data_IF_096050393314
#
_entry.id   IF_096050393314
#
_cell.length_a   1.000
_cell.length_b   1.000
_cell.length_c   1.000
_cell.angle_alpha   90.00
_cell.angle_beta   90.00
_cell.angle_gamma   90.00
#
_symmetry.space_group_name_H-M   'P 1'
#
loop_
_entity.id
_entity.type
_entity.pdbx_description
1 polymer ?
#
# COMPACT_ATOMS: atom_id res chain seq x y z
N UNK A 1 -11.17 -13.14 22.35
CA UNK A 1 -10.87 -12.52 21.44
C UNK A 1 -11.19 -12.79 20.12
N UNK A 2 -11.79 -12.37 18.84
CA UNK A 2 -12.43 -12.31 17.95
C UNK A 2 -11.15 -12.95 16.91
N UNK A 3 -11.38 -13.79 16.19
CA UNK A 3 -10.17 -14.36 15.10
C UNK A 3 -10.66 -14.19 13.71
N UNK A 4 -9.67 -14.01 13.13
CA UNK A 4 -10.01 -14.16 11.32
C UNK A 4 -8.98 -14.80 10.86
N UNK A 5 -9.02 -15.73 10.07
CA UNK A 5 -8.93 -16.39 9.14
C UNK A 5 -8.69 -15.60 7.56
N UNK A 6 -7.11 -15.60 7.49
CA UNK A 6 -7.03 -14.91 5.59
C UNK A 6 -6.27 -15.98 5.27
N UNK A 7 -7.24 -16.43 3.72
CA UNK A 7 -6.59 -17.15 2.77
C UNK A 7 -5.76 -16.68 1.46
N UNK A 8 -4.99 -16.74 1.13
CA UNK A 8 -4.52 -15.89 -0.21
C UNK A 8 -2.76 -16.77 -0.38
N UNK A 9 -2.73 -16.67 -1.49
CA UNK A 9 -1.21 -16.88 -2.06
C UNK A 9 -0.58 -15.68 -2.02
N UNK A 10 -0.84 -14.04 -2.10
CA UNK A 10 -0.09 -13.30 -1.90
C UNK A 10 0.46 -13.19 -0.63
N UNK A 11 1.55 -12.97 -0.40
CA UNK A 11 1.89 -13.09 0.90
C UNK A 11 2.20 -11.26 1.68
N UNK A 12 2.23 -10.02 0.62
CA UNK A 12 2.26 -8.78 1.42
C UNK A 12 1.05 -8.48 1.20
N UNK A 13 -0.17 -9.27 0.98
CA UNK A 13 -1.22 -9.13 1.57
C UNK A 13 -2.17 -9.49 3.00
N UNK A 14 -1.43 -10.84 2.73
CA UNK A 14 -1.71 -11.48 4.51
C UNK A 14 -1.02 -11.04 5.20
N UNK A 15 0.46 -10.43 4.88
CA UNK A 15 1.26 -9.57 6.21
C UNK A 15 0.59 -8.32 6.68
N UNK A 16 0.24 -7.94 5.10
CA UNK A 16 -0.50 -6.31 5.85
C UNK A 16 -1.45 -6.39 6.77
N UNK A 17 -2.33 -7.17 6.05
CA UNK A 17 -3.99 -7.27 6.49
C UNK A 17 -3.68 -8.05 8.20
N UNK A 18 -2.89 -9.13 8.21
CA UNK A 18 -2.72 -9.60 9.43
C UNK A 18 -2.11 -9.00 10.92
N UNK A 19 -0.70 -8.29 10.29
CA UNK A 19 -0.68 -6.89 11.04
C UNK A 19 -1.99 -6.00 11.61
N UNK A 20 -2.03 -5.39 10.19
CA UNK A 20 -3.33 -4.40 10.59
C UNK A 20 -4.57 -4.87 11.61
N UNK A 21 -4.69 -5.66 11.39
CA UNK A 21 -5.89 -6.50 12.79
C UNK A 21 -5.72 -6.87 13.77
N UNK A 22 -4.13 -7.26 13.95
CA UNK A 22 -3.60 -7.92 15.38
C UNK A 22 -3.48 -6.48 16.11
N UNK A 23 -2.95 -5.08 15.38
CA UNK A 23 -3.33 -3.57 15.86
C UNK A 23 -4.84 -3.66 16.68
N UNK A 24 -5.90 -4.17 16.17
CA UNK A 24 -6.87 -4.14 16.85
C UNK A 24 -7.29 -5.28 17.95
N UNK A 25 -6.32 -5.77 18.44
CA UNK A 25 -6.57 -7.15 19.04
C UNK A 25 -7.49 -8.28 18.76
N UNK A 26 -7.38 -8.15 17.21
CA UNK A 26 -7.81 -9.37 16.46
C UNK A 26 -6.56 -10.46 16.18
N UNK A 27 -7.32 -11.78 16.63
CA UNK A 27 -6.36 -13.06 16.52
C UNK A 27 -6.53 -13.19 14.99
N UNK A 28 -4.73 -13.40 14.35
CA UNK A 28 -5.18 -13.84 12.99
C UNK A 28 -4.49 -15.07 12.95
N UNK A 29 -5.20 -15.61 11.71
CA UNK A 29 -4.64 -17.33 11.45
C UNK A 29 -4.46 -16.84 9.86
N UNK A 30 -3.67 -17.52 9.12
CA UNK A 30 -2.82 -17.34 7.89
C UNK A 30 -2.68 -18.69 7.19
N UNK A 31 -3.94 -18.77 5.94
CA UNK A 31 -3.90 -19.78 5.50
C UNK A 31 -3.18 -19.41 3.98
N UNK A 32 -2.18 -20.39 3.96
CA UNK A 32 -0.87 -20.09 2.45
C UNK A 32 -1.72 -20.36 1.35
N UNK A 33 -2.24 -21.06 0.98
CA UNK A 33 -3.48 -21.59 -0.25
C UNK A 33 -4.94 -21.91 0.27
N UNK A 34 -5.57 -22.84 -0.30
CA UNK A 34 -6.38 -22.84 -0.55
C UNK A 34 -6.80 -24.35 0.71
N UNK A 35 -5.81 -25.85 0.29
CA UNK A 35 -5.63 -26.46 1.23
C UNK A 35 -5.49 -26.55 3.04
N UNK A 36 -4.20 -25.74 3.40
CA UNK A 36 -4.06 -25.25 3.88
C UNK A 36 -5.31 -24.15 5.30
N UNK A 37 -5.70 -23.46 4.30
CA UNK A 37 -6.91 -22.66 4.87
C UNK A 37 -8.18 -23.33 5.11
N UNK A 38 -8.57 -24.34 4.19
CA UNK A 38 -9.28 -25.34 4.70
C UNK A 38 -9.13 -25.88 5.70
N UNK A 39 -7.95 -26.22 6.30
CA UNK A 39 -7.82 -27.30 7.38
C UNK A 39 -8.09 -26.26 8.60
N UNK A 40 -7.31 -24.96 8.67
CA UNK A 40 -7.65 -24.19 9.51
C UNK A 40 -9.23 -23.83 9.55
N UNK A 41 -9.37 -23.20 9.03
CA UNK A 41 -11.45 -23.22 9.31
C UNK A 41 -11.95 -24.33 9.61
N UNK A 42 -11.24 -25.80 9.27
CA UNK A 42 -12.37 -26.31 10.21
C UNK A 42 -11.65 -26.94 11.65
N UNK A 43 -10.86 -26.53 11.86
CA UNK A 43 -9.75 -26.70 13.33
C UNK A 43 -9.79 -25.42 14.31
N UNK A 44 -10.11 -24.36 13.58
CA UNK A 44 -9.58 -22.99 14.60
C UNK A 44 -11.07 -22.49 14.91
N UNK A 45 -12.04 -22.86 13.92
CA UNK A 45 -13.44 -22.38 13.66
C UNK A 45 -13.51 -20.64 13.78
N UNK A 46 -12.90 -20.03 12.97
CA UNK A 46 -12.70 -18.91 13.09
C UNK A 46 -14.34 -18.00 12.99
N UNK A 47 -14.39 -16.71 13.61
CA UNK A 47 -15.32 -15.78 13.37
C UNK A 47 -15.40 -14.95 11.98
N UNK A 48 -14.31 -15.04 11.32
CA UNK A 48 -14.95 -14.44 9.98
C UNK A 48 -13.69 -15.41 8.95
N UNK A 49 -14.07 -15.36 7.81
CA UNK A 49 -12.49 -15.86 6.61
C UNK A 49 -12.66 -14.26 6.25
N UNK A 50 -11.76 -14.32 5.05
CA UNK A 50 -11.39 -13.83 4.32
C UNK A 50 -10.15 -14.27 3.24
N UNK A 51 -10.69 -14.36 1.93
CA UNK A 51 -9.98 -15.71 0.81
C UNK A 51 -10.34 -14.92 -0.39
N UNK A 52 -8.93 -14.97 -1.22
CA UNK A 52 -8.68 -15.01 -2.43
C UNK A 52 -9.74 -15.75 -3.02
N UNK A 53 -10.15 -15.40 -4.87
CA UNK A 53 -11.03 -16.13 -5.21
C UNK A 53 -10.14 -16.88 -6.14
N UNK A 54 -8.66 -16.59 -6.34
CA UNK A 54 -7.45 -17.50 -7.10
C UNK A 54 -7.17 -18.15 -5.69
N UNK A 55 -6.96 -19.39 -5.25
CA UNK A 55 -6.67 -20.46 -4.92
C UNK A 55 -5.64 -21.50 -5.34
N UNK A 56 -4.62 -21.82 -4.74
CA UNK A 56 -3.70 -22.77 -5.02
C UNK A 56 -4.34 -24.15 -4.41
N UNK A 57 -3.91 -25.58 -4.51
CA UNK A 57 -4.23 -27.02 -4.34
C UNK A 57 -5.14 -26.91 -3.56
N UNK A 58 -6.38 -26.55 -3.85
CA UNK A 58 -8.05 -26.23 -3.61
C UNK A 58 -8.17 -25.40 -3.75
N UNK A 59 -9.41 -25.25 -4.38
CA UNK A 59 -10.08 -23.72 -5.19
C UNK A 59 -10.83 -23.11 -4.17
N UNK A 60 -11.46 -21.92 -3.89
CA UNK A 60 -12.11 -21.15 -3.01
C UNK A 60 -13.71 -21.28 -3.12
N UNK A 61 -13.71 -22.11 -4.23
CA UNK A 61 -15.32 -22.58 -4.49
C UNK A 61 -15.12 -24.12 -3.90
N UNK A 62 -13.91 -25.15 -3.73
CA UNK A 62 -13.99 -25.87 -3.23
C UNK A 62 -14.32 -26.07 -1.25
N UNK A 63 -13.42 -25.14 -1.45
CA UNK A 63 -13.42 -24.48 0.63
C UNK A 63 -14.19 -23.84 0.74
N UNK A 64 -15.72 -23.22 -0.26
CA UNK A 64 -17.12 -22.77 0.30
C UNK A 64 -17.87 -23.93 0.43
N UNK A 65 -17.89 -24.63 -0.58
CA UNK A 65 -18.66 -25.99 -0.83
C UNK A 65 -18.53 -26.74 0.80
N UNK A 66 -17.12 -27.23 0.83
CA UNK A 66 -16.39 -27.64 2.31
C UNK A 66 -16.87 -27.15 3.58
N UNK A 67 -17.32 -25.70 3.41
CA UNK A 67 -17.52 -24.90 4.79
C UNK A 67 -18.79 -25.15 4.54
N UNK A 68 -19.95 -24.80 3.44
CA UNK A 68 -21.45 -24.94 3.99
C UNK A 68 -21.65 -26.32 4.46
N UNK A 69 -20.92 -27.37 3.92
CA UNK A 69 -21.30 -28.63 4.19
C UNK A 69 -21.13 -29.06 6.10
N UNK A 70 -20.50 -27.94 6.53
CA UNK A 70 -19.96 -28.80 7.49
C UNK A 70 -20.61 -27.28 8.91
N UNK A 71 -21.46 -28.08 9.96
CA UNK A 71 -22.33 -27.58 10.66
C UNK A 71 -21.52 -26.59 11.44
N UNK A 72 -20.38 -26.88 11.89
CA UNK A 72 -19.29 -25.99 12.68
C UNK A 72 -18.98 -24.27 11.53
N UNK A 73 -18.77 -24.28 10.61
CA UNK A 73 -18.27 -23.76 9.52
C UNK A 73 -19.03 -22.73 8.53
N UNK A 74 -20.13 -23.41 8.01
CA UNK A 74 -21.59 -22.92 7.68
C UNK A 74 -21.88 -21.71 8.00
N UNK A 75 -22.13 -21.34 9.60
CA UNK A 75 -22.58 -20.20 10.10
C UNK A 75 -21.52 -18.71 9.53
N UNK A 76 -20.25 -19.35 9.87
CA UNK A 76 -18.95 -18.01 9.46
C UNK A 76 -18.84 -17.38 8.37
N UNK A 77 -19.17 -16.19 8.51
CA UNK A 77 -19.78 -15.03 7.66
C UNK A 77 -17.79 -15.02 6.64
N UNK A 78 -17.96 -14.86 5.28
CA UNK A 78 -16.87 -14.85 4.81
C UNK A 78 -16.81 -13.56 3.63
N UNK A 79 -15.53 -12.98 3.52
CA UNK A 79 -15.24 -11.82 2.36
C UNK A 79 -14.52 -12.63 1.37
N UNK A 80 -14.75 -12.61 -0.25
CA UNK A 80 -14.13 -12.60 -0.78
C UNK A 80 -13.81 -11.27 -1.59
N UNK A 81 -12.30 -11.71 -1.94
CA UNK A 81 -11.42 -10.94 -2.78
C UNK A 81 -10.90 -11.60 -4.23
N UNK A 82 -11.61 -11.02 -5.16
CA UNK A 82 -11.38 -11.08 -6.66
C UNK A 82 -11.31 -9.83 -7.67
N UNK A 83 -10.45 -10.78 -8.75
CA UNK A 83 -10.45 -9.48 -9.78
C UNK A 83 -11.51 -9.44 -10.75
N UNK A 84 -12.45 -10.88 -10.95
CA UNK A 84 -13.81 -11.44 -11.60
C UNK A 84 -14.10 -12.51 -11.07
N UNK A 85 -15.39 -12.63 -11.02
CA UNK A 85 -16.53 -13.78 -10.62
C UNK A 85 -17.19 -13.72 -11.85
N UNK A 86 -17.34 -15.40 -11.92
CA UNK A 86 -18.78 -15.78 -12.69
C UNK A 86 -20.15 -15.32 -12.03
N UNK A 87 -21.03 -15.28 -12.68
CA UNK A 87 -22.03 -14.74 -12.44
C UNK A 87 -22.83 -15.99 -11.13
N UNK A 88 -22.80 -17.20 -12.12
CA UNK A 88 -23.27 -18.74 -11.59
C UNK A 88 -22.63 -18.06 -10.08
N UNK A 89 -21.21 -18.60 -9.61
CA UNK A 89 -20.30 -18.61 -8.67
C UNK A 89 -20.81 -17.72 -7.36
N UNK A 90 -21.11 -16.34 -8.06
CA UNK A 90 -21.77 -15.25 -6.88
C UNK A 90 -22.78 -15.87 -6.47
N UNK A 91 -23.85 -16.56 -6.71
CA UNK A 91 -24.83 -17.33 -5.70
C UNK A 91 -24.47 -18.85 -5.17
N UNK A 92 -23.58 -19.24 -5.44
CA UNK A 92 -22.84 -20.00 -4.73
C UNK A 92 -22.40 -19.99 -3.62
N UNK A 93 -21.42 -18.32 -3.68
CA UNK A 93 -20.65 -17.91 -2.47
C UNK A 93 -22.12 -17.35 -1.86
N UNK A 94 -22.84 -16.64 -2.15
CA UNK A 94 -23.92 -16.48 -1.26
C UNK A 94 -24.74 -17.46 0.07
N UNK A 95 -24.76 -18.58 -1.15
CA UNK A 95 -25.17 -20.03 -0.53
C UNK A 95 -24.34 -20.10 0.71
N UNK A 96 -22.78 -20.22 0.62
CA UNK A 96 -21.73 -20.41 1.21
C UNK A 96 -21.47 -19.29 2.52
N UNK A 97 -22.50 -18.20 2.94
CA UNK A 97 -22.50 -17.43 3.63
C UNK A 97 -21.35 -16.01 3.70
N UNK A 98 -21.17 -16.17 1.93
CA UNK A 98 -19.95 -14.94 1.53
C UNK A 98 -20.79 -13.67 2.10
N UNK A 99 -20.39 -12.57 2.73
CA UNK A 99 -20.82 -11.46 2.88
C UNK A 99 -20.76 -10.45 2.33
N UNK A 100 -19.57 -10.25 1.30
CA UNK A 100 -18.91 -9.24 0.60
C UNK A 100 -18.10 -9.88 -0.20
N UNK A 101 -18.19 -9.06 -1.46
CA UNK A 101 -17.00 -9.87 -2.43
C UNK A 101 -16.57 -8.19 -3.03
N UNK A 102 -15.31 -8.04 -3.19
CA UNK A 102 -14.12 -6.85 -3.26
C UNK A 102 -13.38 -7.10 -4.06
N UNK A 103 -13.61 -6.21 -5.14
CA UNK A 103 -12.81 -6.59 -6.52
C UNK A 103 -11.43 -6.34 -5.84
N UNK A 104 -10.32 -6.79 -6.55
CA UNK A 104 -8.97 -5.83 -6.99
C UNK A 104 -8.58 -4.87 -7.83
N UNK A 105 -7.95 -3.63 -7.71
CA UNK A 105 -6.92 -3.78 -6.54
C UNK A 105 -8.18 -3.29 -5.19
N UNK A 106 -7.72 -3.91 -4.14
CA UNK A 106 -8.43 -3.64 -2.71
C UNK A 106 -8.40 -2.21 -2.40
N UNK A 107 -9.77 -2.16 -2.01
CA UNK A 107 -9.70 -0.38 -1.28
C UNK A 107 -9.35 -1.02 0.43
N UNK A 108 -8.55 -1.00 0.70
CA UNK A 108 -8.66 -1.11 2.26
C UNK A 108 -9.49 -0.53 3.58
N UNK A 109 -9.73 0.70 3.10
CA UNK A 109 -10.65 1.25 3.62
C UNK A 109 -12.19 0.57 4.02
N UNK A 110 -12.37 0.03 3.24
CA UNK A 110 -13.80 -0.79 2.42
C UNK A 110 -13.83 -2.27 3.51
N UNK A 111 -12.48 -2.47 2.70
CA UNK A 111 -12.22 -3.68 3.42
C UNK A 111 -12.28 -4.08 5.17
N UNK A 112 -11.58 -3.24 5.93
CA UNK A 112 -11.63 -2.81 7.15
C UNK A 112 -13.09 -2.22 7.86
N UNK A 113 -13.37 -1.51 6.89
CA UNK A 113 -14.99 -1.18 7.34
C UNK A 113 -15.33 -2.48 7.09
N UNK A 114 -15.51 -3.43 6.13
CA UNK A 114 -16.77 -4.90 6.12
C UNK A 114 -16.30 -5.13 7.20
N UNK A 115 -14.40 -5.55 7.74
CA UNK A 115 -14.49 -6.59 8.79
C UNK A 115 -15.52 -5.87 10.24
N UNK A 116 -15.40 -4.98 10.51
CA UNK A 116 -15.82 -4.34 11.56
C UNK A 116 -17.46 -4.37 11.43
N UNK A 117 -17.71 -4.40 10.98
CA UNK A 117 -19.27 -4.59 10.89
C UNK A 117 -19.41 -6.07 10.48
N UNK A 118 -18.66 -6.98 10.08
CA UNK A 118 -19.17 -8.28 9.99
C UNK A 118 -18.86 -8.91 11.73
N UNK A 119 -17.77 -8.60 12.38
CA UNK A 119 -17.00 -9.22 13.61
C UNK A 119 -17.36 -8.43 14.71
N UNK A 120 -18.09 -6.80 14.51
CA UNK A 120 -18.49 -6.02 15.79
C UNK A 120 -17.70 -5.23 16.70
N UNK A 121 -16.30 -5.73 15.64
CA UNK A 121 -15.31 -4.33 16.91
C UNK A 121 -15.36 -3.47 15.85
N UNK A 122 -15.02 -2.27 16.59
CA UNK A 122 -14.22 -0.87 16.06
C UNK A 122 -12.96 -0.86 15.65
N UNK A 123 -12.96 -0.58 14.42
CA UNK A 123 -11.69 -0.74 13.54
C UNK A 123 -11.89 0.77 13.11
N UNK A 124 -10.98 2.14 13.59
CA UNK A 124 -10.61 3.20 13.07
C UNK A 124 -9.97 3.19 11.69
N UNK A 125 -11.12 3.58 11.07
CA UNK A 125 -10.00 3.57 9.18
C UNK A 125 -10.07 5.25 9.38
N UNK A 126 -9.21 5.87 8.47
CA UNK A 126 -8.32 7.29 8.01
C UNK A 126 -9.21 7.26 6.74
N UNK A 127 -9.94 8.77 6.57
CA UNK A 127 -10.76 8.48 5.48
C UNK A 127 -10.11 9.34 4.49
N UNK A 128 -8.59 10.15 5.14
CA UNK A 128 -8.00 11.30 4.17
C UNK A 128 -8.14 10.43 3.08
N UNK A 129 -8.90 11.66 1.85
CA UNK A 129 -8.64 10.99 0.65
C UNK A 129 -6.69 11.33 0.27
N UNK A 130 -6.20 10.19 -0.66
CA UNK A 130 -5.25 9.82 -0.61
C UNK A 130 -4.75 9.11 -1.64
N UNK A 131 -3.93 9.39 -3.05
CA UNK A 131 -3.29 8.97 -4.11
C UNK A 131 -1.78 8.74 -4.16
N UNK A 132 -1.08 7.28 -3.86
CA UNK A 132 0.20 6.89 -3.32
C UNK A 132 0.33 5.91 -4.53
N UNK A 133 1.40 6.46 -5.41
CA UNK A 133 1.64 5.71 -6.59
C UNK A 133 2.78 5.25 -6.84
N UNK A 134 3.75 4.23 -6.88
CA UNK A 134 5.48 4.08 -6.86
C UNK A 134 5.57 3.14 -8.32
N UNK A 135 6.79 3.40 -8.80
CA UNK A 135 7.26 2.48 -9.92
C UNK A 135 8.71 3.23 -10.01
N UNK A 136 9.23 1.56 -10.85
CA UNK A 136 11.08 1.99 -10.55
C UNK A 136 11.26 2.26 -12.01
N UNK A 137 12.03 3.37 -12.50
CA UNK A 137 12.32 3.76 -13.77
C UNK A 137 14.52 3.72 -13.56
N UNK A 138 14.88 2.35 -14.27
CA UNK A 138 16.07 2.15 -13.87
C UNK A 138 16.35 1.98 -12.68
N UNK A 139 17.34 2.73 -11.90
CA UNK A 139 17.21 2.23 -10.82
C UNK A 139 17.13 3.50 -9.66
N UNK A 140 16.12 4.77 -10.24
CA UNK A 140 15.41 5.61 -9.53
C UNK A 140 14.00 5.08 -9.25
N UNK A 141 13.68 5.01 -8.04
CA UNK A 141 12.39 5.03 -7.79
C UNK A 141 11.13 5.80 -7.21
N UNK A 142 10.34 6.09 -8.30
CA UNK A 142 9.46 7.19 -8.15
C UNK A 142 8.43 6.69 -7.16
N UNK A 143 8.06 7.87 -6.17
CA UNK A 143 6.59 7.94 -5.29
C UNK A 143 5.64 9.15 -5.31
N UNK A 144 4.86 8.85 -6.21
CA UNK A 144 3.87 10.12 -6.30
C UNK A 144 3.07 9.80 -5.33
N UNK A 145 2.45 11.23 -4.41
CA UNK A 145 1.61 11.45 -3.56
C UNK A 145 0.34 12.43 -4.06
N UNK A 146 -0.53 12.81 -3.99
CA UNK A 146 -1.90 13.21 -4.26
C UNK A 146 -2.93 13.60 -3.31
N UNK A 147 -3.43 14.41 -3.44
CA UNK A 147 -4.69 14.71 -2.39
C UNK A 147 -4.67 14.71 -0.64
N UNK A 148 -3.97 14.06 -0.23
CA UNK A 148 -3.45 13.72 0.81
C UNK A 148 -2.58 12.68 1.72
N UNK A 149 -2.46 12.46 2.78
CA UNK A 149 -1.78 11.85 3.36
C UNK A 149 -2.71 10.59 4.03
N UNK A 150 -2.81 9.48 4.03
CA UNK A 150 -3.88 8.44 4.41
C UNK A 150 -2.74 7.55 5.38
N UNK A 151 -3.09 7.09 6.40
CA UNK A 151 -2.41 6.20 7.04
C UNK A 151 -1.94 4.94 6.61
N UNK A 152 -3.53 4.45 6.53
CA UNK A 152 -3.55 3.00 5.98
C UNK A 152 -2.55 2.45 4.22
N UNK A 153 -2.76 3.99 3.63
CA UNK A 153 -2.13 3.70 2.52
C UNK A 153 -0.59 3.82 2.63
N UNK A 154 -0.23 4.71 3.59
CA UNK A 154 1.48 5.05 4.09
C UNK A 154 1.87 3.65 4.43
N UNK A 155 0.83 3.13 5.55
CA UNK A 155 1.47 1.73 6.03
C UNK A 155 1.71 0.46 4.34
N UNK A 156 0.71 0.33 3.75
CA UNK A 156 0.45 -0.76 2.21
C UNK A 156 2.12 -0.01 1.58
N UNK A 157 2.03 1.36 1.58
CA UNK A 157 3.73 1.49 0.76
C UNK A 157 4.78 0.53 1.18
N UNK A 158 5.12 0.40 2.40
CA UNK A 158 6.05 -0.64 2.98
C UNK A 158 6.06 -1.61 2.35
N UNK A 159 5.23 -2.38 2.13
CA UNK A 159 4.97 -3.45 1.30
C UNK A 159 4.95 -3.91 0.36
N UNK A 160 4.74 -2.58 -0.38
CA UNK A 160 4.62 -1.97 -2.16
C UNK A 160 6.60 -2.07 -2.74
N UNK A 161 7.10 -1.18 -1.22
CA UNK A 161 8.59 -1.20 -1.40
C UNK A 161 9.42 -2.36 -1.54
N UNK A 162 9.12 -3.36 -0.76
CA UNK A 162 9.71 -4.11 -0.10
C UNK A 162 9.70 -5.45 -1.48
N UNK A 163 8.37 -5.26 -1.77
CA UNK A 163 8.06 -5.82 -3.41
C UNK A 163 9.05 -5.39 -4.79
N UNK A 164 8.91 -4.13 -4.88
CA UNK A 164 9.11 -3.84 -5.79
C UNK A 164 11.02 -3.90 -5.88
N UNK A 165 11.48 -3.62 -4.51
CA UNK A 165 12.81 -3.44 -4.09
C UNK A 165 13.74 -4.92 -4.55
N UNK A 166 12.85 -6.26 -4.33
CA UNK A 166 12.77 -7.16 -4.27
C UNK A 166 12.74 -7.82 -6.00
N UNK A 167 11.62 -7.20 -6.65
CA UNK A 167 11.51 -7.54 -8.06
C UNK A 167 12.75 -6.50 -8.98
N UNK A 168 13.72 -5.82 -8.70
CA UNK A 168 14.09 -5.07 -9.54
C UNK A 168 15.55 -5.20 -9.15
N UNK A 169 16.22 -6.39 -7.88
CA UNK A 169 17.36 -6.16 -7.21
C UNK A 169 17.91 -4.93 -7.10
N UNK A 170 17.07 -3.90 -6.63
CA UNK A 170 17.73 -2.91 -6.25
C UNK A 170 17.78 -2.50 -4.54
N UNK A 171 18.99 -2.81 -4.09
CA UNK A 171 19.15 -2.46 -2.97
C UNK A 171 19.27 -0.82 -2.19
N UNK A 172 19.46 -0.12 -3.18
CA UNK A 172 19.35 1.44 -2.45
C UNK A 172 19.06 2.58 -3.75
N UNK A 173 17.83 2.44 -3.89
CA UNK A 173 17.72 3.41 -5.23
C UNK A 173 17.46 4.89 -4.80
N UNK A 174 17.87 5.42 -5.97
CA UNK A 174 17.31 7.04 -5.70
C UNK A 174 15.67 7.03 -5.58
N UNK A 175 15.85 7.69 -4.98
CA UNK A 175 13.98 8.53 -4.73
C UNK A 175 13.92 9.48 -5.01
N UNK A 176 12.50 9.96 -6.23
CA UNK A 176 12.40 11.08 -6.07
C UNK A 176 10.60 10.72 -5.42
N UNK A 177 10.45 11.42 -4.06
CA UNK A 177 8.99 11.78 -3.45
C UNK A 177 8.87 13.09 -4.16
N UNK A 178 7.25 13.09 -4.91
CA UNK A 178 6.33 13.94 -5.17
C UNK A 178 5.10 14.09 -4.97
N UNK A 179 5.04 15.49 -4.17
CA UNK A 179 4.13 15.74 -3.26
C UNK A 179 3.46 17.42 -3.75
N UNK A 180 3.18 17.20 -5.00
CA UNK A 180 2.87 18.61 -6.04
C UNK A 180 1.64 19.12 -5.76
N UNK A 181 0.75 18.25 -5.73
CA UNK A 181 -0.91 18.37 -5.52
C UNK A 181 -1.15 17.78 -3.96
N UNK A 182 -1.15 18.67 -3.25
CA UNK A 182 -1.32 17.61 -1.97
C UNK A 182 -1.69 18.80 -0.67
N UNK A 183 -2.87 18.78 -0.13
CA UNK A 183 -3.20 18.68 1.32
C UNK A 183 -2.46 18.39 2.14
N UNK A 184 -2.08 19.90 3.25
CA UNK A 184 -1.21 19.43 4.18
C UNK A 184 -1.44 20.30 5.46
N UNK A 185 -2.38 19.58 6.17
CA UNK A 185 -2.93 19.93 7.41
C UNK A 185 -2.07 19.81 8.58
N UNK A 186 -2.40 20.35 9.71
CA UNK A 186 -1.94 19.61 11.14
C UNK A 186 -1.56 18.28 11.16
N UNK A 187 -3.17 17.34 11.10
CA UNK A 187 -2.58 16.39 11.31
C UNK A 187 -2.00 15.41 10.17
N UNK A 188 -1.69 16.04 9.27
CA UNK A 188 -0.80 15.19 8.32
C UNK A 188 0.38 14.95 8.18
N UNK A 189 1.05 15.92 9.38
CA UNK A 189 2.76 15.97 9.67
C UNK A 189 2.91 14.38 10.63
N UNK A 190 2.25 13.99 11.25
CA UNK A 190 2.84 12.51 11.71
C UNK A 190 3.13 11.66 10.62
N UNK A 191 1.76 12.15 9.83
CA UNK A 191 1.81 10.91 8.66
C UNK A 191 2.92 10.62 7.56
N UNK A 192 3.58 12.31 7.37
CA UNK A 192 4.60 12.37 6.37
C UNK A 192 5.91 11.93 7.12
N UNK A 193 5.89 12.29 8.49
CA UNK A 193 7.41 12.00 8.90
C UNK A 193 7.38 9.77 9.26
N UNK A 194 6.34 9.39 9.16
CA UNK A 194 5.94 8.20 9.26
C UNK A 194 6.46 7.43 8.23
N UNK A 195 5.73 8.48 6.91
CA UNK A 195 5.93 8.12 5.37
C UNK A 195 7.64 7.73 4.97
N UNK A 196 8.68 9.05 5.74
CA UNK A 196 9.49 9.25 5.17
C UNK A 196 10.81 8.02 6.18
N UNK A 197 9.81 7.96 7.52
CA UNK A 197 10.81 6.59 8.17
C UNK A 197 10.51 5.24 7.90
N UNK A 198 9.46 4.77 6.94
CA UNK A 198 9.47 3.35 6.36
C UNK A 198 9.82 3.99 4.86
N UNK A 199 10.11 4.37 4.03
CA UNK A 199 11.40 4.74 3.05
C UNK A 199 12.74 4.64 3.42
N UNK A 200 13.07 5.56 4.86
CA UNK A 200 14.81 5.11 5.20
C UNK A 200 14.91 3.82 5.83
N UNK A 201 13.62 2.73 6.41
CA UNK A 201 13.74 1.76 6.77
C UNK A 201 13.53 0.54 6.08
N UNK A 202 13.31 0.56 4.80
CA UNK A 202 12.76 0.02 3.61
C UNK A 202 14.10 -0.33 2.74
N UNK A 203 14.16 1.39 2.10
CA UNK A 203 15.18 1.34 0.70
C UNK A 203 16.24 2.21 1.40
N UNK A 204 16.53 1.88 2.93
CA UNK A 204 18.14 2.11 3.34
C UNK A 204 18.93 3.47 2.73
N UNK A 205 18.13 4.32 1.65
CA UNK A 205 18.50 5.46 1.20
C UNK A 205 19.78 5.94 1.87
N UNK A 206 20.69 6.57 1.90
CA UNK A 206 21.13 8.27 2.46
C UNK A 206 20.29 9.06 1.71
N UNK A 207 21.09 9.96 2.83
CA UNK A 207 19.70 11.23 2.35
C UNK A 207 20.13 12.09 1.31
N UNK A 208 21.31 12.07 0.38
CA UNK A 208 21.64 12.75 -0.58
C UNK A 208 20.82 11.64 -2.01
N UNK A 209 20.61 10.43 -1.59
CA UNK A 209 19.59 9.71 -2.70
C UNK A 209 17.82 9.92 -2.14
N UNK A 210 17.81 10.56 -1.91
CA UNK A 210 16.30 11.40 -1.46
C UNK A 210 15.71 12.28 -2.05
N UNK A 211 14.98 12.67 -3.49
CA UNK A 211 14.70 14.18 -3.44
C UNK A 211 13.46 14.43 -3.49
N UNK A 212 13.05 15.83 -3.14
CA UNK A 212 11.58 15.81 -2.60
C UNK A 212 11.25 16.89 -3.66
N UNK A 213 9.84 16.76 -4.46
CA UNK A 213 9.18 17.75 -5.27
C UNK A 213 8.24 18.44 -4.67
N UNK A 214 8.30 19.23 -4.24
CA UNK A 214 6.96 20.02 -3.83
C UNK A 214 6.86 21.76 -3.78
N UNK A 215 6.28 21.70 -3.56
CA UNK A 215 5.64 23.74 -3.98
C UNK A 215 4.95 24.18 -2.71
N UNK A 216 4.55 23.27 -1.83
CA UNK A 216 3.93 23.08 -0.78
C UNK A 216 4.26 23.55 0.60
N UNK A 217 4.37 25.21 0.88
CA UNK A 217 5.51 25.88 1.99
C UNK A 217 5.31 25.11 3.56
N UNK A 218 4.31 24.64 3.47
CA UNK A 218 3.66 23.57 5.01
C UNK A 218 4.70 22.72 4.94
N UNK A 219 4.81 21.70 4.04
CA UNK A 219 5.52 20.56 4.12
C UNK A 219 6.69 21.01 4.26
N UNK A 220 7.54 22.13 3.44
CA UNK A 220 8.99 22.84 3.62
C UNK A 220 8.99 23.30 4.89
N UNK A 221 8.50 24.16 5.47
CA UNK A 221 8.76 24.59 6.87
C UNK A 221 8.77 22.95 7.97
N UNK A 222 7.69 22.61 7.77
CA UNK A 222 7.21 21.19 8.56
C UNK A 222 9.21 20.31 8.55
N UNK A 223 9.51 19.99 6.78
CA UNK A 223 10.35 19.45 6.87
C UNK A 223 11.79 19.93 7.65
N UNK A 224 11.83 21.21 7.73
CA UNK A 224 13.24 21.98 8.22
C UNK A 224 13.34 22.37 9.63
N UNK A 225 12.01 21.16 10.44
CA UNK A 225 12.24 21.37 11.87
C UNK A 225 12.42 20.11 12.06
N UNK A 226 12.36 19.72 11.44
CA UNK A 226 12.54 17.40 11.85
C UNK A 226 14.02 17.29 11.61
N UNK A 227 14.12 15.55 11.71
CA UNK A 227 15.32 14.99 11.45
C UNK A 227 15.38 14.96 9.86
N UNK A 228 14.76 15.45 9.13
CA UNK A 228 14.68 15.28 7.67
C UNK A 228 14.95 16.38 6.73
N UNK A 229 15.58 17.71 7.50
CA UNK A 229 15.74 18.57 6.96
C UNK A 229 16.87 19.01 5.99
N UNK A 230 18.02 17.89 6.17
CA UNK A 230 18.74 17.57 5.32
C UNK A 230 18.34 16.93 4.03
N UNK A 231 17.07 16.20 3.70
CA UNK A 231 16.64 15.79 2.18
C UNK A 231 16.57 17.18 1.55
N UNK A 232 16.71 16.97 0.55
CA UNK A 232 16.78 18.31 -0.31
C UNK A 232 15.64 18.50 -1.04
N UNK A 233 15.21 19.69 -1.27
CA UNK A 233 13.72 19.88 -1.63
C UNK A 233 14.00 20.83 -3.19
N UNK A 234 13.06 20.34 -3.79
CA UNK A 234 12.62 20.85 -5.47
C UNK A 234 11.30 21.46 -5.26
N UNK A 235 10.91 22.27 -5.88
CA UNK A 235 9.85 22.82 -6.84
C UNK A 235 9.21 22.77 -8.11
N UNK A 236 10.41 22.01 -9.13
CA UNK A 236 10.14 21.73 -10.20
C UNK A 236 11.10 20.39 -10.43
N UNK A 237 10.01 19.54 -11.24
CA UNK A 237 11.14 18.48 -11.84
C UNK A 237 12.37 18.25 -12.24
N UNK A 238 12.76 19.15 -13.34
CA UNK A 238 13.90 19.64 -14.06
C UNK A 238 15.22 19.81 -12.71
N UNK A 239 14.95 20.47 -11.75
CA UNK A 239 15.68 20.47 -10.68
C UNK A 239 16.29 19.57 -9.87
N UNK A 240 14.86 18.77 -9.17
CA UNK A 240 14.87 17.46 -8.79
C UNK A 240 15.41 16.14 -9.29
N UNK A 241 15.36 15.98 -10.74
CA UNK A 241 16.11 15.25 -11.37
C UNK A 241 17.66 15.34 -11.29
N UNK A 242 17.90 16.55 -11.69
CA UNK A 242 19.53 17.20 -11.84
C UNK A 242 20.09 16.97 -10.38
N UNK A 243 19.28 17.09 -9.31
CA UNK A 243 20.17 16.46 -8.25
C UNK A 243 20.23 15.07 -7.74
N UNK A 244 19.10 14.77 -7.92
CA UNK A 244 19.46 12.77 -8.11
C UNK A 244 20.29 12.64 -8.99
N UNK A 245 20.59 12.95 -10.11
CA UNK A 245 21.51 12.43 -11.35
C UNK A 245 22.92 12.90 -10.65
N UNK A 246 22.98 14.10 -9.79
CA UNK A 246 24.42 15.12 -9.55
C UNK A 246 24.74 15.47 -10.52
N UNK A 247 23.78 16.11 -11.85
CA UNK A 247 24.11 16.86 -12.62
C UNK A 247 24.27 18.21 -12.58
N UNK A 248 25.17 18.76 -12.61
CA UNK A 248 25.65 20.42 -12.30
C UNK A 248 24.79 21.26 -13.16
N UNK A 249 23.99 22.26 -12.89
CA UNK A 249 23.75 23.26 -13.46
C UNK A 249 24.76 23.49 -14.68
N UNK A 250 24.84 23.31 -16.01
CA UNK A 250 25.63 24.12 -16.29
C UNK A 250 25.42 25.07 -16.47
N UNK A 251 26.48 26.70 -16.12
CA UNK A 251 26.42 27.56 -15.97
C UNK A 251 26.53 27.99 -17.93
N UNK A 252 25.69 28.14 -18.34
CA UNK A 252 25.28 28.20 -19.87
C UNK A 252 26.02 29.53 -19.89
N UNK A 253 26.96 30.34 -20.17
CA UNK A 253 27.95 31.71 -20.28
C UNK A 253 26.80 32.17 -21.59
N UNK A 254 26.00 33.19 -21.20
CA UNK A 254 25.57 34.16 -22.04
C UNK A 254 26.77 34.57 -23.21
N UNK A 255 27.74 33.75 -24.00
CA UNK A 255 28.13 34.13 -25.27
C UNK A 255 27.19 34.81 -26.44
N UNK A 256 28.04 36.39 -26.37
CA UNK A 256 26.85 37.18 -26.93
C UNK A 256 26.92 36.89 -28.55
N UNK A 257 25.61 37.22 -28.68
CA UNK A 257 25.51 36.87 -30.46
C UNK A 257 26.09 38.15 -30.95
N UNK A 258 26.86 37.60 -31.65
CA UNK A 258 27.23 39.04 -32.07
C UNK A 258 26.94 39.22 -34.00
N UNK A 259 26.21 40.16 -33.59
CA UNK A 259 26.23 40.86 -34.87
C UNK A 259 26.80 41.00 -35.87
N UNK A 260 27.10 40.25 -37.07
CA UNK A 260 27.94 41.04 -37.98
C UNK A 260 27.15 41.12 -38.89
N UNK A 261 27.11 42.29 -38.90
CA UNK A 261 26.88 43.22 -40.54
C UNK A 261 27.56 42.73 -41.75
N UNK A 262 26.91 42.31 -42.87
CA UNK A 262 27.30 41.94 -44.08
C UNK A 262 26.27 42.38 -45.33
N UNK A 263 26.42 43.54 -45.84
CA UNK A 263 26.04 43.82 -47.37
C UNK A 263 25.26 43.44 -48.21
#
# INVERSE_FOLDING_TARGET
MKKVLIIGDSSLFRNYLGNKLQEYGIEVSIGLNGFDGYLKMRNEVPDLIIMDYMLTRKSSMEVLTEKKNNKNTAPIPAIMIATKVEQRNVVEMAKANVKKILSKPINMDVLLKTISDLIGIEIKVDNTPCIIESHFNEDMLFIEIAQGLNSEKVELLKYKLTELLHLYDVKQPKILLMMTSIDFPENARPKLRRLLDLIKENAQPNSRMIQILTSTNEIISYLGTTDYKDIPIADNLPEAMDNLLGIKPDTVAHEGVVHDKLL
#
